data_IF_332700169307
#
_entry.id   IF_332700169307
#
_cell.length_a   1.000
_cell.length_b   1.000
_cell.length_c   1.000
_cell.angle_alpha   90.00
_cell.angle_beta   90.00
_cell.angle_gamma   90.00
#
_symmetry.space_group_name_H-M   'P 1'
#
loop_
_entity.id
_entity.type
_entity.pdbx_description
1 polymer ?
#
# COMPACT_ATOMS: atom_id res chain seq x y z
N UNK A 1 -7.65 -0.32 -25.97
CA UNK A 1 -7.50 0.85 -24.65
C UNK A 1 -6.48 2.40 -24.65
N UNK A 2 -7.00 3.40 -25.03
CA UNK A 2 -5.83 4.70 -25.09
C UNK A 2 -6.44 4.27 -23.05
N UNK A 3 -5.09 4.21 -22.32
CA UNK A 3 -5.13 4.39 -20.86
C UNK A 3 -4.48 5.78 -20.75
N UNK A 4 -6.19 6.63 -19.67
CA UNK A 4 -5.45 7.90 -19.71
C UNK A 4 -5.16 8.11 -17.88
N UNK A 5 -5.58 7.20 -17.26
CA UNK A 5 -4.90 7.26 -16.25
C UNK A 5 -3.55 6.58 -15.81
N UNK A 6 -2.49 7.39 -15.10
CA UNK A 6 -1.11 7.18 -15.00
C UNK A 6 -0.64 7.39 -13.22
N UNK A 7 -1.17 8.42 -12.97
CA UNK A 7 -1.31 8.89 -11.55
C UNK A 7 -2.37 8.87 -10.82
N UNK A 8 -2.43 8.03 -9.44
CA UNK A 8 -3.25 7.88 -8.56
C UNK A 8 -3.14 8.34 -7.39
N UNK A 9 -3.29 9.08 -6.21
CA UNK A 9 -3.03 9.27 -5.09
C UNK A 9 -5.04 9.63 -4.04
N UNK A 10 -4.65 8.46 -3.36
CA UNK A 10 -6.15 8.56 -2.62
C UNK A 10 -5.32 8.53 -1.20
N UNK A 11 -5.94 10.16 -0.73
CA UNK A 11 -5.72 10.15 1.13
C UNK A 11 -7.03 9.97 1.73
N UNK A 12 -7.61 9.37 2.98
CA UNK A 12 -8.46 9.47 3.69
C UNK A 12 -7.67 9.64 5.37
N UNK A 13 -8.11 10.40 5.84
CA UNK A 13 -7.49 11.14 7.10
C UNK A 13 -8.39 12.23 7.71
N UNK A 14 -8.60 12.22 9.14
CA UNK A 14 -8.99 12.86 9.81
C UNK A 14 -10.55 13.38 9.64
N UNK A 15 -11.80 12.29 9.52
CA UNK A 15 -12.83 12.45 9.18
C UNK A 15 -13.56 11.06 9.99
N UNK A 16 -14.68 11.94 10.97
CA UNK A 16 -15.71 10.53 11.19
C UNK A 16 -15.98 9.42 10.33
N UNK A 17 -16.01 8.16 10.50
CA UNK A 17 -16.23 7.07 9.54
C UNK A 17 -14.65 6.83 8.63
N UNK A 18 -13.69 7.65 8.68
CA UNK A 18 -12.15 6.98 8.14
C UNK A 18 -12.14 5.68 7.49
N UNK A 19 -12.10 4.91 8.98
CA UNK A 19 -12.47 3.87 8.68
C UNK A 19 -13.22 2.71 7.75
N UNK A 20 -14.46 3.26 7.75
CA UNK A 20 -15.63 2.80 6.26
C UNK A 20 -15.12 3.18 4.93
N UNK A 21 -14.64 4.49 5.14
CA UNK A 21 -14.28 4.83 3.79
C UNK A 21 -13.36 4.30 3.13
N UNK A 22 -12.06 4.41 3.89
CA UNK A 22 -11.47 2.91 3.69
C UNK A 22 -11.24 1.70 3.43
N UNK A 23 -12.06 1.27 3.62
CA UNK A 23 -12.46 -0.28 3.64
C UNK A 23 -13.68 -0.38 2.03
N UNK A 24 -14.20 1.02 1.93
CA UNK A 24 -14.92 0.85 0.54
C UNK A 24 -13.87 1.33 -0.26
N UNK A 25 -13.11 1.86 -0.82
CA UNK A 25 -11.90 2.34 -1.69
C UNK A 25 -10.87 0.93 -1.55
N UNK A 26 -10.57 0.12 -1.05
CA UNK A 26 -9.83 -1.10 -0.90
C UNK A 26 -10.44 -2.29 -1.39
N UNK A 27 -11.97 -2.49 -1.15
CA UNK A 27 -12.86 -3.28 -1.95
C UNK A 27 -13.20 -3.07 -2.92
N UNK A 28 -13.20 -1.42 -3.69
CA UNK A 28 -13.22 -1.64 -5.27
C UNK A 28 -12.24 -1.06 -6.09
N UNK A 29 -11.07 -0.24 -5.79
CA UNK A 29 -10.44 0.52 -6.04
C UNK A 29 -9.86 -1.00 -7.15
N UNK A 30 -9.28 -2.05 -6.44
CA UNK A 30 -8.74 -3.20 -7.64
C UNK A 30 -8.76 -3.29 -8.79
N UNK A 31 -10.65 -3.31 -8.97
CA UNK A 31 -11.11 -3.83 -10.16
C UNK A 31 -11.29 -3.06 -11.05
N UNK A 32 -10.37 -1.56 -10.87
CA UNK A 32 -11.26 -0.11 -11.91
C UNK A 32 -9.46 0.05 -12.34
N UNK A 33 -8.52 -0.41 -11.69
CA UNK A 33 -7.22 0.24 -11.77
C UNK A 33 -6.93 -0.36 -13.23
N UNK A 34 -6.43 0.06 -13.89
CA UNK A 34 -5.68 0.02 -15.32
C UNK A 34 -4.60 -0.98 -15.01
N UNK A 35 -3.93 -1.62 -16.17
CA UNK A 35 -3.26 -2.82 -16.23
C UNK A 35 -1.64 -2.12 -15.60
N UNK A 36 -1.40 -0.60 -15.88
CA UNK A 36 -0.28 -0.39 -15.79
C UNK A 36 -0.67 1.42 -15.13
N UNK A 37 0.36 1.02 -13.96
CA UNK A 37 0.40 2.49 -13.17
C UNK A 37 2.09 3.10 -13.06
N UNK A 38 2.33 4.52 -13.18
CA UNK A 38 3.48 4.97 -13.32
C UNK A 38 3.72 5.31 -11.30
N UNK A 39 2.50 6.03 -11.16
CA UNK A 39 2.29 5.70 -9.54
C UNK A 39 1.15 5.52 -8.96
N UNK A 40 0.93 5.26 -7.98
CA UNK A 40 -0.28 5.00 -7.17
C UNK A 40 0.33 5.45 -5.15
N UNK A 41 -0.56 5.97 -4.67
CA UNK A 41 -0.08 6.77 -3.28
C UNK A 41 -1.50 6.24 -2.31
N UNK A 42 -1.75 4.99 -1.09
CA UNK A 42 -2.61 5.05 -0.84
C UNK A 42 -2.23 5.97 0.46
N UNK A 43 -2.89 6.56 1.71
CA UNK A 43 -2.78 6.51 2.75
C UNK A 43 -4.73 6.62 3.38
N UNK A 44 -4.59 5.47 3.63
CA UNK A 44 -5.82 4.82 4.43
C UNK A 44 -5.06 4.43 5.43
N UNK A 45 -6.89 4.26 6.51
CA UNK A 45 -7.12 2.47 7.34
C UNK A 45 -7.30 1.02 6.69
N UNK A 46 -6.48 0.76 6.89
CA UNK A 46 -5.98 -0.77 5.82
C UNK A 46 -6.32 -1.56 7.16
N UNK A 47 -7.40 -2.46 7.09
CA UNK A 47 -7.80 -4.01 7.09
C UNK A 47 -7.26 -4.61 6.43
N UNK A 48 -6.87 -5.92 7.29
CA UNK A 48 -6.03 -7.17 5.81
C UNK A 48 -7.07 -7.72 5.33
N UNK A 49 -8.52 -7.43 5.53
CA UNK A 49 -9.48 -8.35 4.82
C UNK A 49 -9.62 -7.50 3.89
N UNK A 50 -9.97 -6.34 3.67
CA UNK A 50 -10.61 -5.15 2.74
C UNK A 50 -8.65 -5.30 1.86
N UNK A 51 -7.75 -5.30 2.21
CA UNK A 51 -6.01 -5.26 1.31
C UNK A 51 -6.17 -6.29 0.67
N UNK A 52 -6.48 -7.59 1.25
CA UNK A 52 -6.52 -8.94 0.42
C UNK A 52 -7.67 -8.76 -0.44
N UNK A 53 -8.69 -8.17 -0.35
CA UNK A 53 -9.95 -7.72 -1.55
C UNK A 53 -8.77 -7.24 -2.72
N UNK A 54 -8.21 -6.11 -2.69
CA UNK A 54 -7.35 -4.78 -3.80
C UNK A 54 -6.86 -5.82 -4.10
N UNK A 55 -5.59 -6.24 -3.08
CA UNK A 55 -4.40 -7.32 -3.90
C UNK A 55 -4.67 -7.97 -5.16
N UNK A 56 -5.88 -9.16 -4.71
CA UNK A 56 -6.43 -10.10 -5.94
C UNK A 56 -7.24 -9.44 -6.56
N UNK A 57 -8.02 -8.08 -6.53
CA UNK A 57 -9.05 -7.50 -7.70
C UNK A 57 -7.61 -6.89 -8.17
N UNK A 58 -7.06 -6.19 -7.95
CA UNK A 58 -5.90 -5.52 -8.73
C UNK A 58 -4.51 -6.40 -9.43
N UNK A 59 -4.60 -8.21 -8.90
CA UNK A 59 -3.78 -8.40 -9.92
C UNK A 59 -3.17 -8.69 -10.89
N UNK A 60 -3.91 -7.96 -12.06
CA UNK A 60 -3.42 -7.60 -13.03
C UNK A 60 -2.47 -6.25 -13.24
N UNK A 61 -2.58 -5.69 -12.70
CA UNK A 61 -2.06 -4.37 -12.57
C UNK A 61 -0.57 -4.54 -12.33
N UNK A 62 -0.01 -3.63 -13.09
CA UNK A 62 1.57 -3.25 -12.29
C UNK A 62 2.14 -1.69 -12.05
N UNK A 63 2.44 -1.64 -10.99
CA UNK A 63 2.64 -0.49 -10.60
C UNK A 63 3.77 0.05 -10.12
N UNK A 64 4.21 1.10 -11.29
CA UNK A 64 5.67 1.25 -11.04
C UNK A 64 6.29 1.56 -9.95
N UNK A 65 5.80 2.88 -8.78
CA UNK A 65 5.89 3.26 -8.06
C UNK A 65 4.76 3.37 -6.78
N UNK A 66 4.48 2.30 -6.09
CA UNK A 66 3.65 2.32 -4.77
C UNK A 66 3.75 2.67 -3.68
N UNK A 67 3.47 3.57 -2.86
CA UNK A 67 2.97 3.77 -1.40
C UNK A 67 1.98 3.91 -0.57
N UNK A 68 2.25 3.49 0.11
CA UNK A 68 1.36 3.00 1.57
C UNK A 68 1.53 3.90 2.76
N UNK A 69 0.49 4.85 2.64
CA UNK A 69 0.34 5.34 4.23
C UNK A 69 -0.65 4.46 5.06
N UNK A 70 -0.38 3.61 5.66
CA UNK A 70 -1.21 2.64 6.60
C UNK A 70 -1.34 3.67 8.32
N UNK A 71 -2.69 4.19 8.27
CA UNK A 71 -2.97 4.98 9.28
C UNK A 71 -3.82 3.94 10.75
N UNK A 72 -2.78 3.47 11.43
CA UNK A 72 -3.66 3.04 12.53
C UNK A 72 -4.34 1.69 12.02
N UNK A 73 -3.97 0.95 10.86
CA UNK A 73 -4.24 -0.55 10.45
C UNK A 73 -3.46 -1.53 10.94
N UNK A 74 -3.86 -2.50 10.32
CA UNK A 74 -3.11 -4.34 10.78
C UNK A 74 -2.11 -4.30 9.83
N UNK A 75 -0.94 -4.67 10.77
CA UNK A 75 0.23 -5.28 9.67
C UNK A 75 0.04 -5.84 8.05
N UNK A 76 0.46 -5.38 7.39
CA UNK A 76 0.01 -5.99 6.07
C UNK A 76 1.67 -6.38 4.96
N UNK A 77 2.85 -6.45 6.00
CA UNK A 77 3.76 -6.78 5.50
C UNK A 77 3.93 -8.07 4.67
N UNK A 78 2.98 -9.56 5.25
CA UNK A 78 2.89 -10.19 4.79
C UNK A 78 2.20 -10.75 3.33
N UNK A 79 1.17 -9.24 3.50
CA UNK A 79 0.48 -9.55 2.49
C UNK A 79 1.57 -8.98 0.94
N UNK A 80 1.87 -7.93 1.33
CA UNK A 80 2.58 -7.48 0.24
C UNK A 80 4.26 -8.18 -0.41
N UNK A 81 4.81 -9.13 0.59
CA UNK A 81 5.39 -10.11 0.25
C UNK A 81 4.75 -11.30 -0.73
N UNK A 82 3.51 -11.70 0.01
CA UNK A 82 2.86 -12.78 -1.13
C UNK A 82 2.19 -12.06 -2.31
N UNK A 83 1.92 -10.78 -2.83
CA UNK A 83 1.04 -10.38 -4.01
C UNK A 83 1.47 -9.38 -4.21
N UNK A 84 2.72 -8.98 -3.92
CA UNK A 84 3.23 -7.26 -4.82
C UNK A 84 5.04 -7.73 -5.02
N UNK A 85 6.00 -8.68 -3.72
CA UNK A 85 6.80 -9.01 -4.10
C UNK A 85 7.33 -9.99 -5.25
N UNK A 86 6.37 -11.29 -4.74
CA UNK A 86 6.27 -12.26 -4.89
C UNK A 86 6.02 -12.41 -6.63
N UNK A 87 5.39 -11.43 -6.98
CA UNK A 87 4.50 -11.62 -8.26
C UNK A 87 5.50 -10.23 -9.04
N UNK A 88 6.52 -9.64 -8.45
CA UNK A 88 6.83 -8.58 -8.90
C UNK A 88 6.06 -7.58 -9.22
N UNK A 89 4.86 -7.31 -8.56
CA UNK A 89 4.15 -5.61 -9.57
C UNK A 89 4.54 -4.67 -9.28
N UNK A 90 5.31 -4.35 -8.94
CA UNK A 90 6.15 -2.78 -8.44
C UNK A 90 7.52 -2.73 -8.84
N UNK A 91 8.19 -1.70 -9.13
CA UNK A 91 9.59 -1.46 -9.03
C UNK A 91 9.95 -0.85 -7.60
N UNK A 92 9.23 0.27 -7.49
CA UNK A 92 9.32 0.97 -6.03
C UNK A 92 8.45 0.89 -4.93
N UNK A 93 8.89 0.56 -3.74
CA UNK A 93 8.10 0.46 -2.82
C UNK A 93 8.20 1.47 -1.34
N UNK A 94 7.27 2.25 -1.01
CA UNK A 94 7.38 2.81 -0.01
C UNK A 94 6.07 2.56 1.14
N UNK A 95 6.20 2.35 2.53
CA UNK A 95 5.35 1.74 3.37
C UNK A 95 5.80 2.78 4.59
N UNK A 96 4.61 3.42 4.77
CA UNK A 96 4.64 4.06 6.45
C UNK A 96 3.79 3.40 7.35
N UNK A 97 3.97 2.65 8.62
CA UNK A 97 2.68 2.48 9.34
C UNK A 97 2.52 3.40 10.78
N UNK A 98 1.49 4.31 11.08
CA UNK A 98 1.14 4.72 11.79
C UNK A 98 0.45 4.03 13.12
N UNK A 99 0.88 3.96 14.21
CA UNK A 99 0.46 3.05 15.36
C UNK A 99 0.29 4.06 16.24
N UNK A 100 -1.21 4.14 17.17
CA UNK A 100 -1.03 4.35 18.97
C UNK A 100 -0.11 4.24 19.75
N UNK A 101 0.36 5.32 20.57
CA UNK A 101 1.90 4.25 21.32
C UNK A 101 1.22 4.28 22.62
N UNK A 102 2.12 3.62 23.82
CA UNK A 102 0.92 3.50 25.20
C UNK A 102 0.65 4.69 25.62
N UNK A 103 1.20 5.72 25.64
CA UNK A 103 0.70 7.06 25.90
C UNK A 103 0.10 7.61 24.44
N UNK A 104 -0.91 8.83 24.72
CA UNK A 104 -1.31 9.01 23.44
C UNK A 104 -0.41 9.54 22.29
N UNK A 105 0.62 9.63 22.25
CA UNK A 105 1.40 9.80 21.19
C UNK A 105 1.32 9.02 19.84
N UNK A 106 1.32 9.57 18.36
CA UNK A 106 1.65 8.98 17.88
C UNK A 106 2.80 8.16 17.43
N UNK A 107 3.65 6.89 17.25
CA UNK A 107 4.08 6.64 16.37
C UNK A 107 4.42 6.37 14.99
N UNK A 108 5.39 6.15 14.40
CA UNK A 108 5.82 6.09 12.88
C UNK A 108 6.67 5.16 12.49
N UNK A 109 6.50 3.96 11.69
CA UNK A 109 7.49 2.85 11.48
C UNK A 109 7.49 3.21 10.06
N UNK A 110 9.22 3.65 9.14
CA UNK A 110 8.64 2.88 7.88
C UNK A 110 9.29 2.26 7.86
N UNK A 111 8.97 1.04 6.11
CA UNK A 111 9.79 -0.38 5.61
C UNK A 111 11.07 0.06 5.69
N UNK A 112 11.40 1.04 5.37
CA UNK A 112 13.23 1.69 4.38
C UNK A 112 13.64 1.36 6.08
N UNK A 113 13.42 1.26 7.62
CA UNK A 113 14.05 1.69 8.49
C UNK A 113 14.38 -0.20 8.68
N UNK A 114 13.82 -1.05 8.11
CA UNK A 114 13.87 -2.69 8.78
C UNK A 114 14.95 -2.80 7.61
N UNK A 115 16.37 -2.86 7.98
CA UNK A 115 17.08 -3.16 6.93
C UNK A 115 17.13 -4.68 6.27
N UNK A 116 16.26 -6.18 7.31
CA UNK A 116 16.94 -7.50 6.97
C UNK A 116 15.65 -7.35 5.63
N UNK A 117 14.14 -6.70 5.68
CA UNK A 117 12.83 -6.47 5.12
C UNK A 117 13.76 -5.71 4.04
N UNK A 118 14.19 -4.58 3.65
CA UNK A 118 14.80 -4.24 2.87
C UNK A 118 15.83 -4.74 1.84
N UNK A 119 17.10 -5.48 2.42
CA UNK A 119 17.47 -6.70 1.69
C UNK A 119 16.96 -7.82 1.00
N UNK A 120 15.85 -7.93 1.75
CA UNK A 120 15.01 -9.42 1.14
C UNK A 120 13.89 -8.74 -0.13
N UNK A 121 12.98 -7.44 0.08
CA UNK A 121 12.85 -6.89 -1.36
C UNK A 121 13.93 -6.66 -2.59
N UNK A 122 15.35 -6.19 -1.92
CA UNK A 122 16.04 -6.06 -2.99
C UNK A 122 16.42 -7.26 -3.97
N UNK A 123 16.57 -8.55 -3.60
CA UNK A 123 16.60 -9.74 -4.30
C UNK A 123 15.49 -10.24 -4.82
N UNK A 124 14.00 -9.47 -5.13
CA UNK A 124 13.04 -9.21 -5.96
C UNK A 124 13.04 -7.96 -6.89
N UNK A 125 14.32 -7.73 -6.72
CA UNK A 125 14.67 -6.04 -7.73
C UNK A 125 13.68 -5.04 -7.49
N UNK A 126 13.32 -4.80 -6.35
CA UNK A 126 12.01 -4.12 -5.68
C UNK A 126 12.92 -2.90 -4.65
N UNK A 127 12.93 -1.44 -5.09
CA UNK A 127 13.64 -0.27 -4.51
C UNK A 127 12.47 -0.05 -3.14
N UNK A 128 13.02 -0.35 -2.22
CA UNK A 128 12.35 0.23 -0.87
C UNK A 128 12.70 1.93 -0.99
N UNK A 129 12.02 2.59 -0.88
CA UNK A 129 12.52 4.02 -0.81
C UNK A 129 11.50 4.79 0.54
N UNK A 130 12.06 5.61 1.34
CA UNK A 130 11.29 6.41 2.38
C UNK A 130 9.83 6.87 1.75
N UNK A 131 8.69 7.07 2.65
CA UNK A 131 7.65 7.28 1.82
C UNK A 131 7.22 8.75 1.36
#
# INVERSE_FOLDING_TARGET
LKQSLNYLTIKITGWENYIEYSSIVLQNLGQILPFKLEYLNLSLHIKMSDFEVFLKNSQDTFIKKLLINNLKGQDILSYIKEYIMKKKRVKYLAIMDSFKGASDNYGYKELVSLKDEVEEFKLYDIKVQCY
#
